data_IF_179308625051
#
_entry.id   IF_179308625051
#
_cell.length_a   1.000
_cell.length_b   1.000
_cell.length_c   1.000
_cell.angle_alpha   90.00
_cell.angle_beta   90.00
_cell.angle_gamma   90.00
#
_symmetry.space_group_name_H-M   'P 1'
#
loop_
_entity.id
_entity.type
_entity.pdbx_description
1 polymer ?
#
# COMPACT_ATOMS: atom_id res chain seq x y z
N UNK A 1 39.30 33.53 -40.60
CA UNK A 1 38.08 33.97 -39.42
C UNK A 1 38.05 35.42 -39.43
N UNK A 2 37.31 36.16 -39.08
CA UNK A 2 36.89 37.53 -39.18
C UNK A 2 37.51 38.39 -37.38
N UNK A 3 37.98 39.44 -37.55
CA UNK A 3 38.81 40.07 -36.87
C UNK A 3 37.61 40.65 -35.77
N UNK A 4 37.03 40.54 -34.48
CA UNK A 4 36.28 41.41 -33.83
C UNK A 4 36.93 42.54 -33.50
N UNK A 5 37.46 42.91 -33.48
CA UNK A 5 38.21 44.42 -33.41
C UNK A 5 37.83 45.51 -34.87
N UNK A 6 38.60 45.03 -36.24
CA UNK A 6 38.76 45.70 -37.05
C UNK A 6 37.82 45.09 -38.60
N UNK A 7 37.05 43.69 -38.06
CA UNK A 7 36.59 43.34 -39.04
C UNK A 7 37.00 42.71 -40.50
N UNK A 8 38.48 42.74 -40.86
CA UNK A 8 39.14 41.71 -41.52
C UNK A 8 38.99 40.79 -41.86
N UNK A 9 38.76 40.04 -42.84
CA UNK A 9 39.44 38.48 -43.20
C UNK A 9 40.33 38.42 -42.83
N UNK A 10 40.80 37.32 -42.34
CA UNK A 10 42.17 36.39 -42.08
C UNK A 10 42.60 34.80 -42.08
N UNK A 11 42.94 34.09 -42.53
CA UNK A 11 43.33 32.57 -42.43
C UNK A 11 42.89 32.24 -41.28
N UNK A 12 42.34 31.30 -41.09
CA UNK A 12 41.92 30.01 -40.61
C UNK A 12 42.98 29.99 -39.19
N UNK A 13 44.30 29.87 -39.63
CA UNK A 13 45.53 29.49 -38.95
C UNK A 13 46.14 30.15 -38.41
N UNK A 14 45.84 32.19 -38.78
CA UNK A 14 46.28 33.38 -38.28
C UNK A 14 46.26 33.42 -36.79
N UNK A 15 47.08 33.54 -36.20
CA UNK A 15 47.47 33.65 -34.84
C UNK A 15 47.01 35.30 -34.30
N UNK A 16 47.23 36.20 -35.40
CA UNK A 16 47.34 37.28 -35.40
C UNK A 16 46.76 38.28 -36.48
N UNK A 17 46.03 38.90 -36.52
CA UNK A 17 45.17 40.06 -37.37
C UNK A 17 46.21 40.65 -38.49
N UNK A 18 46.03 40.30 -39.53
CA UNK A 18 46.94 40.89 -40.33
C UNK A 18 46.80 42.43 -40.81
N UNK A 19 45.46 42.81 -40.51
CA UNK A 19 45.22 44.49 -40.71
C UNK A 19 45.54 45.53 -39.14
N UNK A 20 45.22 44.91 -37.92
CA UNK A 20 45.15 45.41 -36.58
C UNK A 20 46.16 44.56 -35.58
N UNK A 21 47.17 43.66 -35.96
CA UNK A 21 48.00 43.25 -35.20
C UNK A 21 46.94 42.45 -33.45
N UNK A 22 45.80 42.32 -33.72
CA UNK A 22 45.06 41.53 -32.34
C UNK A 22 45.36 40.49 -32.78
N UNK A 23 46.01 39.80 -31.34
CA UNK A 23 45.47 38.33 -31.54
C UNK A 23 44.02 37.71 -31.64
N UNK A 24 43.89 37.08 -32.36
CA UNK A 24 42.83 36.76 -32.94
C UNK A 24 42.77 35.21 -32.07
N UNK A 25 41.40 34.98 -31.32
CA UNK A 25 40.90 33.78 -30.99
C UNK A 25 41.37 32.77 -31.06
N UNK A 26 41.42 31.77 -30.76
CA UNK A 26 41.79 30.54 -31.43
C UNK A 26 40.88 29.98 -31.88
N UNK A 27 40.59 29.44 -33.05
CA UNK A 27 39.76 28.96 -33.77
C UNK A 27 39.23 27.81 -32.88
N UNK A 28 37.83 27.27 -32.94
CA UNK A 28 37.09 26.69 -32.09
C UNK A 28 37.46 25.17 -32.24
N UNK A 29 38.50 24.68 -31.18
CA UNK A 29 38.75 23.60 -31.75
C UNK A 29 37.64 22.66 -32.04
N UNK A 30 38.06 21.89 -33.31
CA UNK A 30 36.67 20.77 -33.60
C UNK A 30 36.41 19.89 -32.14
N UNK A 31 35.05 20.34 -32.04
CA UNK A 31 35.23 19.42 -31.02
C UNK A 31 35.08 18.04 -31.06
N UNK A 32 36.09 17.31 -30.03
CA UNK A 32 36.81 15.90 -29.83
C UNK A 32 35.35 15.29 -29.52
N UNK A 33 35.04 14.19 -30.25
CA UNK A 33 33.47 13.64 -29.97
C UNK A 33 33.44 13.26 -28.61
N UNK A 34 32.00 13.77 -27.96
CA UNK A 34 32.04 13.34 -26.56
C UNK A 34 32.40 11.85 -25.83
N UNK A 35 33.04 12.02 -25.15
CA UNK A 35 33.39 10.84 -24.04
C UNK A 35 32.24 10.06 -23.54
N UNK A 36 32.40 8.82 -24.01
CA UNK A 36 31.01 8.26 -23.46
C UNK A 36 30.60 8.39 -22.10
N UNK A 37 31.43 8.50 -21.61
CA UNK A 37 31.19 9.26 -20.22
C UNK A 37 30.13 10.44 -20.16
N UNK A 38 30.47 11.43 -21.23
CA UNK A 38 29.01 12.51 -21.29
C UNK A 38 27.75 12.02 -21.80
N UNK A 39 28.08 11.27 -22.60
CA UNK A 39 26.55 10.97 -23.48
C UNK A 39 25.79 10.12 -22.10
N UNK A 40 26.66 9.36 -21.13
CA UNK A 40 25.93 8.06 -19.81
C UNK A 40 25.58 9.56 -18.78
N UNK A 41 26.28 10.50 -18.74
CA UNK A 41 25.76 11.60 -17.86
C UNK A 41 24.61 12.20 -18.31
N UNK A 42 24.70 12.52 -19.94
CA UNK A 42 23.04 13.63 -20.11
C UNK A 42 22.06 12.09 -19.67
N UNK A 43 22.06 10.85 -20.47
CA UNK A 43 21.05 9.68 -20.18
C UNK A 43 20.63 10.08 -18.63
N UNK A 44 21.69 9.86 -17.71
CA UNK A 44 21.39 9.79 -16.05
C UNK A 44 20.63 10.95 -15.71
N UNK A 45 20.60 11.99 -16.08
CA UNK A 45 20.00 13.19 -14.82
C UNK A 45 21.00 13.32 -13.78
N UNK A 46 20.15 14.35 -13.07
CA UNK A 46 21.22 14.85 -11.93
C UNK A 46 21.06 13.61 -10.69
N UNK A 47 20.21 12.34 -10.69
CA UNK A 47 19.82 11.37 -9.93
C UNK A 47 20.63 10.49 -9.27
N UNK A 48 21.41 9.97 -8.67
CA UNK A 48 22.68 8.71 -8.21
C UNK A 48 23.35 8.57 -10.00
N UNK A 49 23.72 9.76 -9.98
CA UNK A 49 24.74 9.91 -11.50
C UNK A 49 26.10 9.22 -11.24
N UNK A 50 26.62 9.80 -10.19
CA UNK A 50 27.90 8.91 -9.85
C UNK A 50 28.15 7.27 -9.97
N UNK A 51 27.07 6.56 -9.09
CA UNK A 51 27.07 5.50 -8.64
C UNK A 51 26.46 4.68 -10.12
N UNK A 52 25.90 5.16 -10.81
CA UNK A 52 25.71 4.57 -12.27
C UNK A 52 26.89 4.81 -12.91
N UNK A 53 27.75 5.91 -13.75
CA UNK A 53 28.96 6.23 -14.06
C UNK A 53 29.82 5.20 -13.77
N UNK A 54 29.92 4.96 -12.54
CA UNK A 54 31.10 3.80 -11.95
C UNK A 54 31.06 2.71 -12.48
N UNK A 55 29.44 1.98 -12.68
CA UNK A 55 29.63 0.47 -12.97
C UNK A 55 29.42 0.73 -14.65
N UNK A 56 29.45 1.82 -15.38
CA UNK A 56 28.92 1.63 -16.85
C UNK A 56 30.61 1.91 -17.01
N UNK A 57 31.27 2.62 -17.08
CA UNK A 57 32.61 2.42 -17.17
C UNK A 57 33.91 1.32 -16.78
N UNK A 58 33.28 0.17 -15.71
CA UNK A 58 33.51 -0.85 -14.94
C UNK A 58 33.12 -1.83 -16.17
N UNK A 59 31.57 -1.78 -16.87
CA UNK A 59 31.25 -2.52 -17.83
C UNK A 59 31.66 -2.47 -19.31
N UNK A 60 32.39 -1.11 -19.27
CA UNK A 60 33.01 -0.28 -21.30
C UNK A 60 34.40 -0.84 -20.61
N UNK A 61 35.02 -0.94 -19.46
CA UNK A 61 36.72 -1.48 -19.27
C UNK A 61 36.87 -2.56 -19.80
N UNK A 62 35.88 -3.69 -19.01
CA UNK A 62 35.78 -4.97 -18.66
C UNK A 62 35.44 -5.33 -20.07
N UNK A 63 34.69 -4.64 -21.09
CA UNK A 63 34.10 -5.29 -22.47
C UNK A 63 33.18 -6.47 -21.71
N UNK A 64 32.64 -6.75 -20.88
CA UNK A 64 31.61 -7.43 -20.37
C UNK A 64 30.41 -7.01 -19.16
N UNK A 65 29.58 -7.32 -19.11
CA UNK A 65 28.14 -7.23 -18.11
C UNK A 65 28.59 -7.95 -17.33
N UNK A 66 29.10 -7.39 -15.74
CA UNK A 66 29.70 -8.50 -14.62
C UNK A 66 27.71 -8.45 -14.04
N UNK A 67 27.74 -9.38 -13.02
CA UNK A 67 26.96 -9.52 -12.03
C UNK A 67 27.15 -8.32 -10.72
N UNK A 68 26.12 -7.11 -10.54
CA UNK A 68 26.25 -6.27 -9.69
C UNK A 68 25.17 -6.20 -8.96
N UNK A 69 25.16 -5.65 -7.46
CA UNK A 69 23.76 -5.90 -6.59
C UNK A 69 23.37 -4.07 -7.14
N UNK A 70 21.84 -4.49 -6.80
CA UNK A 70 21.45 -3.09 -7.05
C UNK A 70 20.22 -3.45 -5.25
N UNK A 71 19.96 -2.68 -5.02
CA UNK A 71 19.29 -2.07 -3.49
C UNK A 71 18.16 -2.09 -3.87
N UNK A 72 18.04 -0.79 -4.86
CA UNK A 72 16.59 -0.90 -5.44
C UNK A 72 15.72 -1.23 -5.77
N UNK A 73 15.87 -2.51 -6.94
CA UNK A 73 15.97 -3.44 -7.68
C UNK A 73 15.35 -4.47 -6.37
N UNK A 74 16.73 -5.27 -5.61
CA UNK A 74 15.65 -5.92 -4.65
C UNK A 74 14.34 -5.57 -4.14
N UNK A 75 14.37 -4.37 -3.76
CA UNK A 75 13.25 -3.84 -2.63
C UNK A 75 11.72 -3.46 -3.34
N UNK A 76 12.57 -3.18 -4.61
CA UNK A 76 11.25 -1.93 -5.37
C UNK A 76 11.37 -2.25 -6.87
N UNK A 77 11.44 -3.45 -7.36
CA UNK A 77 11.99 -3.48 -8.95
C UNK A 77 10.69 -2.93 -9.88
N UNK A 78 9.47 -3.40 -9.54
CA UNK A 78 8.71 -2.43 -10.84
C UNK A 78 8.50 -1.11 -10.30
N UNK A 79 8.31 -0.64 -9.62
CA UNK A 79 8.90 0.54 -9.08
C UNK A 79 9.92 1.58 -9.82
N UNK A 80 11.13 0.37 -9.55
CA UNK A 80 12.40 1.51 -9.81
C UNK A 80 12.71 1.19 -11.24
N UNK A 81 11.96 1.04 -12.34
CA UNK A 81 11.66 0.39 -13.62
C UNK A 81 11.05 1.52 -14.32
N UNK A 82 9.88 1.83 -13.30
CA UNK A 82 8.66 2.96 -13.84
C UNK A 82 9.80 4.07 -14.03
N UNK A 83 10.07 4.13 -12.71
CA UNK A 83 11.13 5.74 -12.47
C UNK A 83 11.71 6.16 -12.92
N UNK A 84 12.76 4.92 -13.32
CA UNK A 84 13.95 5.35 -14.57
C UNK A 84 13.50 5.20 -15.86
N UNK A 85 12.26 5.72 -16.40
CA UNK A 85 11.65 5.04 -17.71
C UNK A 85 11.81 4.02 -18.41
N UNK A 86 11.95 2.68 -18.11
CA UNK A 86 12.01 1.43 -18.48
C UNK A 86 10.88 0.88 -18.95
N UNK A 87 10.02 1.49 -19.27
CA UNK A 87 8.79 1.26 -19.64
C UNK A 87 8.53 -0.32 -20.55
N UNK A 88 9.13 -1.01 -20.87
CA UNK A 88 9.22 -2.02 -21.89
C UNK A 88 9.49 -3.11 -20.71
N UNK A 89 10.71 -3.06 -19.62
CA UNK A 89 10.95 -3.82 -19.22
C UNK A 89 10.27 -3.75 -17.76
N UNK A 90 9.49 -2.81 -17.43
CA UNK A 90 8.10 -2.38 -16.22
C UNK A 90 7.37 -3.24 -16.78
N UNK A 91 6.75 -3.57 -18.20
CA UNK A 91 5.63 -4.83 -19.10
C UNK A 91 6.05 -5.77 -19.03
N UNK A 92 7.53 -6.14 -19.56
CA UNK A 92 7.82 -7.77 -19.44
C UNK A 92 8.17 -7.90 -17.66
N UNK A 93 8.61 -7.35 -16.60
CA UNK A 93 8.46 -7.43 -15.55
C UNK A 93 7.26 -8.05 -14.83
N UNK A 94 5.85 -6.86 -14.86
CA UNK A 94 4.44 -6.97 -14.86
C UNK A 94 3.72 -8.41 -15.61
N UNK A 95 4.11 -8.47 -16.86
CA UNK A 95 3.37 -9.67 -17.35
C UNK A 95 4.13 -11.04 -17.15
N UNK A 96 5.05 -11.22 -17.63
CA UNK A 96 5.64 -12.22 -17.85
C UNK A 96 5.48 -13.25 -16.35
N UNK A 97 5.40 -12.98 -15.04
CA UNK A 97 5.39 -13.96 -14.06
C UNK A 97 3.99 -14.28 -14.08
N UNK A 98 2.82 -13.85 -14.65
CA UNK A 98 1.41 -13.75 -14.64
C UNK A 98 1.24 -14.81 -16.07
N UNK A 99 2.18 -14.49 -16.81
CA UNK A 99 1.98 -15.65 -18.39
C UNK A 99 2.34 -16.47 -18.03
N UNK A 100 3.84 -17.15 -17.16
CA UNK A 100 4.37 -18.36 -16.66
C UNK A 100 3.53 -18.53 -15.68
N UNK A 101 2.71 -18.58 -14.73
CA UNK A 101 2.24 -18.97 -13.63
C UNK A 101 0.36 -19.27 -13.87
N UNK A 102 0.24 -18.94 -15.17
CA UNK A 102 -1.29 -19.15 -15.84
C UNK A 102 -1.00 -20.30 -17.00
N UNK A 103 0.45 -20.46 -17.55
CA UNK A 103 0.62 -21.27 -18.34
C UNK A 103 1.05 -22.83 -17.17
N UNK A 104 2.05 -22.38 -15.82
CA UNK A 104 1.78 -23.63 -14.89
C UNK A 104 0.59 -24.39 -15.07
N UNK A 105 -0.47 -23.44 -14.43
CA UNK A 105 -1.56 -23.66 -14.39
C UNK A 105 -2.49 -24.42 -14.36
N UNK A 106 -2.44 -24.20 -16.50
CA UNK A 106 -2.71 -24.89 -17.32
C UNK A 106 -2.47 -26.22 -17.32
N UNK A 107 -0.46 -26.26 -17.43
CA UNK A 107 -0.54 -27.76 -17.78
C UNK A 107 -0.44 -28.40 -16.59
N UNK A 108 -1.11 -27.70 -14.84
CA UNK A 108 -0.73 -28.43 -13.95
C UNK A 108 -2.73 -29.25 -13.99
N UNK A 109 -3.34 -28.56 -14.77
CA UNK A 109 -5.07 -28.67 -14.94
C UNK A 109 -4.59 -30.00 -16.24
N UNK A 110 -4.36 -30.35 -16.96
CA UNK A 110 -4.09 -31.33 -18.13
C UNK A 110 -3.27 -32.27 -17.49
N UNK A 111 -1.87 -32.16 -16.84
CA UNK A 111 -1.27 -33.37 -16.85
C UNK A 111 -1.44 -34.23 -15.39
N UNK A 112 -2.35 -33.80 -14.34
CA UNK A 112 -2.96 -34.80 -13.42
C UNK A 112 -2.13 -34.81 -12.29
N UNK A 113 -1.75 -34.62 -11.27
CA UNK A 113 -1.34 -34.86 -10.09
C UNK A 113 0.33 -34.44 -9.71
N UNK A 114 1.08 -33.85 -9.87
CA UNK A 114 2.15 -33.51 -9.86
C UNK A 114 2.28 -31.75 -9.47
N UNK A 115 1.41 -31.24 -9.47
CA UNK A 115 0.87 -29.72 -9.20
C UNK A 115 1.74 -29.56 -7.70
N UNK A 116 1.56 -30.20 -6.56
CA UNK A 116 2.11 -29.31 -5.56
C UNK A 116 3.71 -29.27 -5.41
N UNK A 117 4.44 -30.23 -5.78
CA UNK A 117 5.69 -30.28 -5.49
C UNK A 117 6.51 -29.39 -6.36
N UNK A 118 6.13 -29.68 -7.71
CA UNK A 118 6.40 -29.17 -8.99
C UNK A 118 6.34 -27.43 -8.96
N UNK A 119 5.39 -27.26 -8.38
CA UNK A 119 4.14 -25.95 -8.39
C UNK A 119 5.39 -25.26 -6.96
N UNK A 120 5.39 -25.96 -6.03
CA UNK A 120 6.54 -25.22 -4.85
C UNK A 120 7.36 -24.77 -5.40
N UNK A 121 8.09 -25.98 -5.95
CA UNK A 121 9.56 -25.78 -6.39
C UNK A 121 9.93 -24.50 -7.58
N UNK A 122 8.95 -24.60 -8.13
CA UNK A 122 8.44 -23.54 -9.44
C UNK A 122 8.56 -22.12 -8.80
N UNK A 123 8.08 -22.11 -7.29
CA UNK A 123 7.44 -20.95 -6.55
C UNK A 123 9.01 -20.22 -5.89
N UNK A 124 9.74 -21.46 -5.91
CA UNK A 124 11.15 -21.14 -4.84
C UNK A 124 11.63 -20.50 -5.97
N UNK A 125 11.92 -21.38 -7.12
CA UNK A 125 12.93 -21.00 -8.71
C UNK A 125 12.51 -19.43 -8.77
N UNK A 126 11.63 -19.11 -8.77
CA UNK A 126 10.17 -17.82 -9.21
C UNK A 126 11.28 -16.31 -8.42
N UNK A 127 11.04 -16.74 -6.90
CA UNK A 127 11.46 -16.22 -6.06
C UNK A 127 12.82 -16.19 -5.72
N UNK A 128 13.89 -16.61 -6.45
CA UNK A 128 15.15 -16.51 -6.44
C UNK A 128 15.43 -15.71 -7.86
N UNK A 129 14.57 -15.53 -8.82
CA UNK A 129 14.69 -15.05 -10.29
C UNK A 129 14.53 -13.27 -9.65
N UNK A 130 13.21 -13.71 -9.32
CA UNK A 130 12.93 -12.01 -8.79
C UNK A 130 14.04 -11.12 -7.60
N UNK A 131 14.22 -11.55 -6.57
CA UNK A 131 15.03 -11.82 -5.05
C UNK A 131 16.47 -11.64 -5.28
N UNK A 132 17.51 -12.63 -6.79
CA UNK A 132 18.79 -12.98 -6.25
C UNK A 132 18.84 -12.33 -7.87
N UNK A 133 18.51 -12.56 -8.95
CA UNK A 133 19.20 -12.89 -10.17
C UNK A 133 18.70 -11.34 -10.92
N UNK A 134 17.16 -10.87 -10.77
CA UNK A 134 16.93 -9.36 -10.79
C UNK A 134 17.72 -8.27 -10.26
N UNK A 135 17.89 -8.43 -8.57
CA UNK A 135 18.59 -7.46 -8.49
C UNK A 135 20.18 -7.38 -8.48
N UNK A 136 20.96 -8.73 -8.44
CA UNK A 136 22.28 -8.80 -9.49
C UNK A 136 22.39 -8.27 -10.77
N UNK A 137 21.73 -8.15 -11.76
CA UNK A 137 21.67 -7.90 -13.01
C UNK A 137 20.75 -6.47 -13.74
N UNK A 138 20.17 -5.65 -12.59
CA UNK A 138 19.48 -4.38 -12.77
C UNK A 138 20.40 -3.69 -13.07
N UNK A 139 21.42 -3.51 -12.51
CA UNK A 139 22.24 -2.29 -13.19
C UNK A 139 22.97 -2.88 -14.84
N UNK A 140 23.59 -3.90 -15.08
CA UNK A 140 23.42 -4.26 -16.48
C UNK A 140 22.21 -4.37 -17.57
N UNK A 141 20.91 -4.21 -16.60
CA UNK A 141 19.78 -4.05 -17.22
C UNK A 141 19.96 -2.71 -18.07
N UNK A 142 20.11 -1.84 -16.87
CA UNK A 142 20.27 -0.28 -17.42
C UNK A 142 20.86 0.07 -18.10
N UNK A 143 22.08 -0.25 -18.17
CA UNK A 143 23.20 0.14 -18.64
C UNK A 143 22.95 -0.17 -20.35
N UNK A 144 22.21 -1.48 -20.46
CA UNK A 144 21.40 -1.93 -21.76
C UNK A 144 21.12 -0.73 -22.09
N UNK A 145 20.12 -0.42 -21.31
CA UNK A 145 18.50 0.59 -21.94
C UNK A 145 19.51 1.97 -22.21
N UNK A 146 20.37 2.51 -21.33
CA UNK A 146 21.01 3.54 -21.77
C UNK A 146 21.84 3.66 -22.95
N UNK A 147 22.79 2.53 -22.88
CA UNK A 147 23.34 2.49 -24.28
C UNK A 147 22.06 2.13 -25.74
N UNK A 148 21.53 1.51 -25.73
CA UNK A 148 20.53 1.43 -26.58
C UNK A 148 19.62 2.98 -27.25
N UNK A 149 19.62 3.91 -25.99
CA UNK A 149 18.81 5.09 -26.24
C UNK A 149 19.95 5.82 -26.62
N UNK A 150 21.55 5.77 -26.54
CA UNK A 150 22.30 6.53 -26.84
C UNK A 150 22.70 6.55 -28.84
N UNK A 151 22.57 4.73 -29.18
CA UNK A 151 22.70 4.37 -30.49
C UNK A 151 21.74 4.91 -31.05
N UNK A 152 20.45 4.93 -30.70
CA UNK A 152 19.42 5.37 -31.44
C UNK A 152 19.32 7.22 -31.87
N UNK A 153 20.02 7.60 -30.76
CA UNK A 153 19.92 8.98 -30.89
C UNK A 153 21.37 9.70 -31.81
N UNK A 154 22.01 8.73 -31.99
CA UNK A 154 23.28 8.58 -32.88
C UNK A 154 23.16 8.13 -33.98
N UNK A 155 21.94 7.70 -33.84
CA UNK A 155 21.56 7.37 -35.35
C UNK A 155 20.64 8.31 -36.05
N UNK A 156 19.70 9.16 -35.41
CA UNK A 156 18.93 9.91 -35.65
C UNK A 156 19.54 11.82 -35.84
N UNK A 157 19.98 12.10 -35.04
CA UNK A 157 20.48 13.68 -34.53
C UNK A 157 21.65 13.58 -34.54
N UNK A 158 22.31 14.44 -35.65
CA UNK A 158 23.72 14.68 -36.26
C UNK A 158 24.12 15.91 -35.06
N UNK A 159 25.44 15.94 -34.77
CA UNK A 159 26.39 16.84 -33.95
C UNK A 159 26.00 16.74 -32.36
N UNK A 160 26.99 16.64 -31.83
CA UNK A 160 27.51 16.25 -30.33
C UNK A 160 26.51 17.12 -29.36
N UNK A 161 26.43 18.77 -29.02
CA UNK A 161 25.78 19.16 -28.74
C UNK A 161 24.17 18.77 -28.70
N UNK A 162 23.76 18.45 -29.85
CA UNK A 162 22.41 18.15 -30.71
C UNK A 162 21.95 17.17 -29.90
N UNK A 163 22.55 15.85 -29.77
CA UNK A 163 22.43 14.70 -29.66
C UNK A 163 22.28 14.63 -27.56
N UNK A 164 23.20 15.28 -27.26
CA UNK A 164 23.46 15.75 -25.66
C UNK A 164 22.20 16.43 -24.84
N UNK A 165 21.80 17.23 -25.87
CA UNK A 165 20.79 18.13 -25.14
C UNK A 165 19.23 16.96 -25.60
N UNK A 166 19.35 16.20 -26.46
CA UNK A 166 18.20 15.29 -26.84
C UNK A 166 18.12 14.14 -25.56
N UNK A 167 19.57 14.15 -25.70
CA UNK A 167 19.65 12.67 -24.51
C UNK A 167 18.83 13.04 -22.76
N UNK A 168 19.64 14.39 -22.35
CA UNK A 168 18.96 14.89 -21.28
C UNK A 168 17.59 15.34 -21.57
N UNK A 169 16.88 15.06 -22.44
CA UNK A 169 15.44 15.52 -22.64
C UNK A 169 14.60 13.72 -22.10
N UNK A 170 15.01 13.22 -23.08
CA UNK A 170 14.59 11.62 -22.95
C UNK A 170 14.97 11.12 -21.89
N UNK A 171 16.22 10.95 -21.23
CA UNK A 171 16.90 10.53 -20.31
C UNK A 171 15.80 10.92 -18.50
N UNK A 172 16.79 11.13 -17.80
CA UNK A 172 16.61 10.92 -16.50
C UNK A 172 15.92 10.52 -15.61
N UNK A 173 14.72 11.08 -15.00
CA UNK A 173 13.97 9.97 -13.69
C UNK A 173 12.56 10.82 -14.06
N UNK A 174 11.44 9.80 -14.27
CA UNK A 174 9.77 10.13 -14.12
C UNK A 174 9.21 10.50 -12.95
N UNK A 175 8.95 12.24 -13.04
CA UNK A 175 8.12 12.56 -12.11
C UNK A 175 6.63 12.25 -11.90
N UNK A 176 6.41 11.57 -13.09
CA UNK A 176 4.55 10.77 -13.02
C UNK A 176 5.02 9.42 -11.99
N UNK A 177 5.92 8.92 -12.40
CA UNK A 177 5.85 7.69 -12.43
C UNK A 177 6.57 7.41 -10.38
N UNK A 178 7.35 8.82 -9.93
CA UNK A 178 7.24 9.35 -8.57
C UNK A 178 5.78 9.60 -8.06
N UNK A 179 5.07 10.23 -8.61
CA UNK A 179 3.79 10.88 -7.90
C UNK A 179 2.90 9.66 -7.93
N UNK A 180 3.19 8.99 -8.96
CA UNK A 180 2.26 7.82 -9.28
C UNK A 180 2.44 6.68 -7.57
N UNK A 181 3.71 6.58 -7.60
CA UNK A 181 4.29 5.32 -6.41
C UNK A 181 3.69 6.23 -4.82
N UNK A 182 4.24 7.46 -4.95
CA UNK A 182 3.84 7.95 -3.73
C UNK A 182 1.91 8.11 -3.22
N UNK A 183 1.27 8.49 -3.99
CA UNK A 183 0.02 8.03 -4.25
C UNK A 183 -0.79 6.57 -3.55
N UNK A 184 -0.21 5.66 -4.30
CA UNK A 184 -0.27 4.32 -4.29
C UNK A 184 -0.38 3.81 -2.92
N UNK A 185 1.26 4.34 -2.44
CA UNK A 185 1.92 4.16 -0.98
C UNK A 185 0.75 4.93 0.54
N UNK A 186 0.45 5.77 -0.06
CA UNK A 186 -0.41 6.90 0.90
C UNK A 186 -2.14 6.08 0.86
N UNK A 187 -2.46 5.24 -0.05
CA UNK A 187 -3.67 4.72 -0.14
C UNK A 187 -3.45 3.41 0.27
N UNK A 188 -2.91 3.15 0.30
CA UNK A 188 -2.16 1.77 1.12
C UNK A 188 -2.11 1.60 2.39
N UNK A 189 -1.42 2.68 2.97
CA UNK A 189 -1.11 2.92 4.13
C UNK A 189 -2.33 3.12 4.88
N UNK A 190 -3.77 4.00 4.18
CA UNK A 190 -4.77 4.39 4.67
C UNK A 190 -5.54 3.22 4.87
N UNK A 191 -5.75 1.95 4.21
CA UNK A 191 -6.27 1.26 3.48
C UNK A 191 -5.96 0.52 4.65
N UNK A 192 -4.58 -0.02 5.39
CA UNK A 192 -4.41 -0.98 6.86
C UNK A 192 -4.93 0.05 8.29
N UNK A 193 -4.56 0.78 8.24
CA UNK A 193 -5.12 1.47 9.28
C UNK A 193 -6.35 1.56 8.92
N UNK A 194 -6.92 2.26 8.26
CA UNK A 194 -8.87 1.73 8.17
C UNK A 194 -9.09 0.31 9.05
N UNK A 195 -8.27 -0.71 8.39
CA UNK A 195 -8.41 -2.01 8.62
C UNK A 195 -8.40 -2.36 9.99
N UNK A 196 -7.76 -1.58 10.82
CA UNK A 196 -7.54 -1.91 12.15
C UNK A 196 -8.54 -0.67 12.95
N UNK A 197 -8.79 0.35 12.39
CA UNK A 197 -9.50 1.02 13.31
C UNK A 197 -10.87 0.82 13.31
N UNK A 198 -11.37 0.72 11.88
CA UNK A 198 -13.14 0.51 12.04
C UNK A 198 -13.51 -1.05 13.10
N UNK A 199 -13.14 -1.89 12.41
CA UNK A 199 -13.59 -3.02 13.81
C UNK A 199 -13.35 -2.28 15.47
N UNK A 200 -12.35 -2.06 15.53
CA UNK A 200 -12.18 -1.16 17.08
C UNK A 200 -13.02 -0.69 17.60
N UNK A 201 -13.73 0.44 16.63
CA UNK A 201 -14.17 1.58 16.84
C UNK A 201 -16.09 1.01 16.66
N UNK A 202 -16.01 -0.09 15.91
CA UNK A 202 -17.53 -0.89 16.23
C UNK A 202 -17.64 -1.68 17.42
N UNK A 203 -16.41 -2.03 17.82
CA UNK A 203 -16.28 -2.85 19.07
C UNK A 203 -16.67 -1.37 20.41
N UNK A 204 -15.91 -0.44 20.26
CA UNK A 204 -16.39 0.40 21.57
C UNK A 204 -18.06 0.98 21.32
N UNK A 205 -18.13 1.22 20.36
CA UNK A 205 -19.79 1.50 19.74
C UNK A 205 -20.82 0.38 20.50
N UNK A 206 -20.55 -0.88 20.29
CA UNK A 206 -21.40 -2.03 20.83
C UNK A 206 -21.31 -1.89 22.41
N UNK A 207 -20.10 -2.00 22.81
CA UNK A 207 -19.55 -2.15 24.50
C UNK A 207 -20.90 -0.63 25.21
N UNK A 208 -20.10 0.33 24.77
CA UNK A 208 -21.26 1.77 24.81
C UNK A 208 -22.70 1.54 24.71
N UNK A 209 -23.10 0.78 23.91
CA UNK A 209 -24.51 0.57 23.86
C UNK A 209 -25.37 -0.70 24.45
N UNK A 210 -24.62 -1.57 24.97
CA UNK A 210 -24.76 -2.46 26.01
C UNK A 210 -24.46 -2.22 27.23
N UNK A 211 -24.12 -0.97 27.89
CA UNK A 211 -23.99 -0.51 29.08
C UNK A 211 -25.41 0.64 28.98
N UNK A 212 -25.74 0.79 27.97
CA UNK A 212 -27.48 1.64 28.36
C UNK A 212 -28.19 0.62 28.09
N UNK A 213 -28.03 -0.48 27.85
CA UNK A 213 -29.21 -1.70 27.79
C UNK A 213 -28.99 -2.15 29.07
N UNK A 214 -27.83 -2.29 29.62
CA UNK A 214 -28.24 -2.94 31.02
C UNK A 214 -28.75 -2.00 32.14
N UNK A 215 -28.73 -0.52 31.93
CA UNK A 215 -29.37 1.19 32.43
C UNK A 215 -30.82 0.62 32.84
N UNK A 216 -31.29 0.12 31.22
CA UNK A 216 -32.69 -0.11 30.90
C UNK A 216 -33.00 -1.08 31.50
N UNK A 217 -32.21 -2.17 31.79
CA UNK A 217 -32.66 -3.32 31.99
C UNK A 217 -32.47 -3.96 33.44
N UNK A 218 -31.29 -3.12 34.32
CA UNK A 218 -31.61 -2.30 35.41
C UNK A 218 -32.85 -1.95 36.68
N UNK A 219 -33.29 -0.85 35.34
CA UNK A 219 -34.66 -0.35 35.38
C UNK A 219 -35.65 -0.86 35.35
N UNK A 220 -35.91 -1.87 34.78
CA UNK A 220 -37.11 -2.59 34.29
C UNK A 220 -36.97 -3.71 35.29
N UNK A 221 -36.30 -3.82 36.05
CA UNK A 221 -36.11 -5.00 36.91
C UNK A 221 -36.60 -4.47 38.34
N UNK A 222 -36.53 -3.32 38.71
CA UNK A 222 -36.98 -2.60 39.59
C UNK A 222 -38.31 -2.47 39.70
N UNK A 223 -38.75 -2.34 38.78
CA UNK A 223 -40.24 -2.44 38.58
C UNK A 223 -41.20 -3.43 38.54
N UNK A 224 -40.22 -5.12 38.07
CA UNK A 224 -40.76 -5.97 38.12
C UNK A 224 -40.75 -6.16 40.00
N UNK A 225 -39.49 -5.93 40.40
CA UNK A 225 -39.60 -6.35 41.84
C UNK A 225 -40.86 -5.34 42.38
N UNK A 226 -41.12 -4.18 42.59
CA UNK A 226 -42.36 -3.70 43.25
C UNK A 226 -43.24 -4.08 42.84
N UNK A 227 -43.83 -4.68 41.69
CA UNK A 227 -44.86 -5.49 41.71
C UNK A 227 -44.99 -6.77 42.00
N UNK A 228 -43.71 -7.57 42.61
CA UNK A 228 -43.70 -8.93 43.06
C UNK A 228 -43.66 -8.47 43.98
N UNK A 229 -43.70 -7.55 45.28
CA UNK A 229 -43.42 -7.29 46.49
C UNK A 229 -44.88 -7.23 47.12
N UNK A 230 -45.83 -6.51 45.83
CA UNK A 230 -47.10 -5.88 46.28
C UNK A 230 -47.84 -7.18 46.01
N UNK A 231 -47.98 -7.82 44.89
CA UNK A 231 -48.91 -8.83 44.55
C UNK A 231 -48.12 -10.35 44.74
N UNK A 232 -46.76 -10.48 45.15
CA UNK A 232 -46.33 -12.00 45.46
C UNK A 232 -46.69 -12.71 44.02
N UNK A 233 -46.66 -12.25 42.66
CA UNK A 233 -46.38 -12.97 41.59
C UNK A 233 -45.94 -11.95 40.26
N UNK A 234 -45.31 -12.61 39.31
CA UNK A 234 -44.29 -12.03 38.12
C UNK A 234 -45.58 -11.29 37.42
N UNK A 235 -44.95 -9.87 36.63
CA UNK A 235 -46.27 -9.41 35.90
C UNK A 235 -46.16 -9.83 34.40
N UNK A 236 -47.70 -9.97 33.96
CA UNK A 236 -48.02 -10.54 32.49
C UNK A 236 -47.08 -9.86 31.56
N UNK A 237 -46.57 -8.52 31.38
CA UNK A 237 -46.13 -7.42 31.00
C UNK A 237 -45.44 -5.93 31.49
N UNK A 238 -44.63 -5.54 30.86
CA UNK A 238 -44.15 -4.44 31.77
C UNK A 238 -44.78 -3.43 32.01
N UNK A 239 -45.60 -2.99 31.38
CA UNK A 239 -47.32 -2.37 31.30
C UNK A 239 -47.91 -2.33 32.64
N UNK A 240 -48.38 -3.86 33.09
CA UNK A 240 -48.62 -3.97 34.24
C UNK A 240 -47.84 -3.80 35.41
N UNK A 241 -46.41 -3.80 35.38
CA UNK A 241 -45.71 -3.01 36.44
C UNK A 241 -45.45 -1.94 36.04
N UNK A 242 -46.48 -1.06 35.46
CA UNK A 242 -46.32 0.17 35.07
C UNK A 242 -44.98 0.90 35.00
N UNK A 243 -43.94 0.44 34.44
CA UNK A 243 -43.01 0.31 33.36
C UNK A 243 -43.01 1.41 32.16
N UNK A 244 -42.48 2.76 32.83
CA UNK A 244 -42.33 3.79 31.61
C UNK A 244 -41.12 4.66 31.44
N UNK A 245 -40.41 3.79 30.31
CA UNK A 245 -38.79 4.48 30.19
C UNK A 245 -38.83 4.76 28.84
N UNK A 246 -38.19 5.65 28.35
CA UNK A 246 -37.80 5.96 27.48
C UNK A 246 -37.20 5.05 26.43
N UNK A 247 -36.90 4.38 25.63
CA UNK A 247 -35.79 3.44 25.25
C UNK A 247 -34.82 3.79 24.31
N UNK A 248 -33.62 3.86 24.41
CA UNK A 248 -32.50 4.26 23.95
C UNK A 248 -32.56 3.96 22.81
N UNK A 249 -31.55 4.63 21.49
CA UNK A 249 -31.99 4.17 20.15
C UNK A 249 -31.07 2.95 20.06
N UNK A 250 -30.07 2.30 21.02
CA UNK A 250 -29.77 1.18 21.25
C UNK A 250 -30.38 0.06 21.78
N UNK A 251 -31.71 0.50 22.05
CA UNK A 251 -32.87 -0.86 22.56
C UNK A 251 -33.91 -0.62 21.61
N UNK A 252 -34.04 -2.08 20.54
CA UNK A 252 -35.31 -2.25 20.09
C UNK A 252 -36.80 -2.38 20.74
N UNK A 253 -36.59 -3.20 22.03
CA UNK A 253 -37.97 -3.61 22.84
C UNK A 253 -37.27 -4.00 24.13
N UNK A 254 -37.89 -4.46 25.19
CA UNK A 254 -37.76 -4.67 26.45
C UNK A 254 -39.49 -5.18 26.78
N UNK A 255 -38.96 -6.75 27.12
CA UNK A 255 -40.30 -7.61 27.53
C UNK A 255 -40.09 -8.29 28.85
N UNK A 256 -40.99 -8.62 29.94
CA UNK A 256 -40.90 -9.86 30.45
C UNK A 256 -41.35 -10.84 30.07
N UNK A 257 -41.20 -11.77 30.52
CA UNK A 257 -41.36 -13.21 31.02
C UNK A 257 -42.38 -13.55 31.71
N UNK A 258 -43.80 -13.85 31.62
CA UNK A 258 -45.19 -14.06 32.68
C UNK A 258 -44.96 -14.91 33.11
N UNK A 259 -44.02 -16.41 33.76
CA UNK A 259 -44.02 -16.99 33.95
C UNK A 259 -42.74 -17.58 34.55
N UNK A 260 -41.63 -16.86 33.84
CA UNK A 260 -40.15 -16.67 35.23
C UNK A 260 -39.84 -15.64 35.37
N UNK A 261 -40.37 -14.65 35.06
CA UNK A 261 -40.04 -13.03 35.61
C UNK A 261 -39.00 -12.70 34.60
N UNK A 262 -38.49 -13.48 33.59
CA UNK A 262 -37.02 -12.74 33.18
C UNK A 262 -37.32 -11.41 32.21
N UNK A 263 -36.51 -10.71 32.39
CA UNK A 263 -36.33 -9.30 31.85
C UNK A 263 -35.57 -9.78 30.56
N UNK A 264 -36.20 -10.05 29.27
CA UNK A 264 -35.20 -9.51 28.08
C UNK A 264 -34.91 -8.34 27.11
N UNK A 265 -34.10 -7.72 26.70
CA UNK A 265 -33.70 -6.95 26.20
C UNK A 265 -32.90 -7.23 24.67
N UNK A 266 -34.24 -6.48 23.37
CA UNK A 266 -33.61 -7.06 22.21
C UNK A 266 -33.00 -5.43 21.98
N UNK A 267 -31.53 -6.04 21.64
CA UNK A 267 -30.66 -4.38 21.22
C UNK A 267 -30.69 -4.53 19.57
N UNK A 268 -30.64 -2.60 19.30
CA UNK A 268 -30.82 -2.54 17.99
C UNK A 268 -29.36 -1.69 17.85
N UNK A 269 -28.79 -2.34 16.86
CA UNK A 269 -27.61 -0.92 16.52
C UNK A 269 -26.94 -2.08 15.45
N UNK A 270 -25.35 -2.29 15.57
CA UNK A 270 -24.38 -2.47 15.05
C UNK A 270 -24.44 -4.15 14.78
N UNK A 271 -23.69 -4.54 13.12
CA UNK A 271 -23.86 -5.91 13.30
C UNK A 271 -23.79 -6.87 14.64
N UNK A 272 -22.78 -6.80 15.37
CA UNK A 272 -22.65 -7.53 16.50
C UNK A 272 -23.41 -7.77 17.56
N UNK A 273 -24.55 -6.71 17.95
CA UNK A 273 -25.14 -6.92 18.57
C UNK A 273 -26.54 -6.58 18.47
N UNK A 274 -27.04 -6.18 17.07
CA UNK A 274 -28.09 -5.87 16.15
C UNK A 274 -29.11 -7.27 16.56
N UNK A 275 -30.58 -6.80 17.12
CA UNK A 275 -31.49 -7.86 17.21
C UNK A 275 -31.40 -9.05 18.46
N UNK A 276 -30.03 -9.10 19.15
CA UNK A 276 -29.84 -9.82 19.86
C UNK A 276 -30.16 -9.70 21.18
N UNK A 277 -30.67 -10.60 22.05
CA UNK A 277 -30.66 -10.60 23.07
C UNK A 277 -30.02 -10.43 24.46
N UNK A 278 -30.66 -9.51 25.76
CA UNK A 278 -29.77 -9.07 26.52
C UNK A 278 -30.90 -10.04 27.71
N UNK A 279 -30.75 -10.44 28.93
CA UNK A 279 -31.57 -11.18 29.69
C UNK A 279 -31.05 -11.26 31.04
N UNK A 280 -32.40 -10.39 32.22
CA UNK A 280 -31.89 -10.69 33.05
C UNK A 280 -32.56 -11.65 33.61
N UNK A 281 -32.10 -12.32 34.42
CA UNK A 281 -33.26 -13.84 35.00
C UNK A 281 -33.01 -13.46 36.53
N UNK A 282 -34.43 -13.85 37.24
CA UNK A 282 -34.62 -13.62 38.46
C UNK A 282 -34.68 -15.20 39.15
N UNK A 283 -34.03 -14.80 40.10
CA UNK A 283 -33.52 -15.85 41.34
C UNK A 283 -34.47 -15.59 42.58
N UNK A 284 -35.30 -16.49 42.92
CA UNK A 284 -36.11 -16.43 44.06
C UNK A 284 -34.93 -16.42 45.28
N UNK A 285 -34.84 -15.39 45.96
CA UNK A 285 -33.45 -15.80 47.46
C UNK A 285 -34.02 -15.77 48.15
N UNK A 286 -34.25 -16.55 49.09
CA UNK A 286 -34.70 -16.74 50.58
C UNK A 286 -35.96 -16.47 50.81
N UNK A 287 -36.92 -16.43 49.52
CA UNK A 287 -38.46 -16.75 49.75
C UNK A 287 -39.23 -15.60 50.05
N UNK A 288 -38.60 -13.81 49.90
CA UNK A 288 -38.93 -12.91 49.88
C UNK A 288 -38.74 -11.83 49.17
N UNK A 289 -37.27 -12.04 48.40
CA UNK A 289 -36.76 -11.14 47.19
C UNK A 289 -36.03 -11.62 46.27
N UNK A 290 -36.38 -11.24 44.71
CA UNK A 290 -35.81 -11.32 43.65
C UNK A 290 -34.39 -11.15 43.26
N UNK A 291 -33.53 -12.06 43.26
CA UNK A 291 -31.97 -12.08 42.88
C UNK A 291 -31.45 -12.29 41.53
N UNK A 292 -31.31 -11.14 40.85
CA UNK A 292 -31.23 -11.33 39.29
C UNK A 292 -29.75 -11.22 38.67
N UNK A 293 -30.07 -12.02 37.35
CA UNK A 293 -28.62 -12.63 37.50
C UNK A 293 -28.45 -12.03 36.12
N UNK A 294 -27.37 -11.14 35.15
CA UNK A 294 -27.59 -10.50 33.49
C UNK A 294 -26.59 -11.59 33.19
N UNK A 295 -26.92 -11.84 31.63
CA UNK A 295 -26.44 -12.67 31.22
C UNK A 295 -26.79 -12.57 29.23
N UNK A 296 -26.13 -13.48 28.67
CA UNK A 296 -26.59 -13.08 27.31
C UNK A 296 -26.25 -14.06 26.30
N UNK A 297 -26.69 -14.98 25.80
CA UNK A 297 -26.82 -16.28 24.99
C UNK A 297 -26.13 -16.10 23.26
N UNK A 298 -26.43 -15.28 22.89
CA UNK A 298 -25.88 -14.28 21.37
C UNK A 298 -25.23 -13.42 20.97
N UNK A 299 -24.75 -12.90 22.25
CA UNK A 299 -23.92 -11.85 22.45
C UNK A 299 -22.50 -12.14 22.73
N UNK A 300 -21.10 -12.24 22.29
CA UNK A 300 -19.99 -12.57 22.66
C UNK A 300 -19.72 -11.40 23.85
N UNK A 301 -18.95 -12.33 24.83
CA UNK A 301 -18.51 -11.71 26.24
C UNK A 301 -17.71 -10.64 26.17
N UNK A 302 -16.99 -10.16 25.01
CA UNK A 302 -16.21 -9.27 24.83
C UNK A 302 -17.10 -7.90 24.68
N UNK A 303 -18.30 -8.16 24.62
CA UNK A 303 -19.17 -7.24 24.04
C UNK A 303 -19.92 -6.52 25.44
N UNK A 304 -19.82 -7.50 26.27
CA UNK A 304 -20.89 -7.82 27.54
C UNK A 304 -20.20 -6.51 28.63
N UNK A 305 -20.60 -6.01 29.27
CA UNK A 305 -20.32 -5.33 30.74
C UNK A 305 -19.77 -6.53 31.40
N UNK A 306 -18.86 -6.26 32.60
CA UNK A 306 -18.16 -7.57 33.54
C UNK A 306 -19.89 -8.28 33.82
N UNK A 307 -20.64 -7.05 34.58
CA UNK A 307 -21.67 -7.90 36.01
C UNK A 307 -22.42 -8.93 34.65
N UNK A 308 -22.40 -8.87 33.21
CA UNK A 308 -23.50 -9.72 32.18
C UNK A 308 -22.22 -10.63 31.75
N UNK A 309 -20.93 -10.91 32.22
CA UNK A 309 -20.57 -11.70 32.07
C UNK A 309 -20.83 -12.99 32.51
N UNK A 310 -20.75 -14.20 31.98
CA UNK A 310 -21.11 -15.51 32.39
C UNK A 310 -19.90 -15.78 33.57
N UNK A 311 -19.61 -15.51 34.82
CA UNK A 311 -18.07 -15.72 35.92
C UNK A 311 -18.05 -17.32 35.16
N UNK A 312 -16.79 -17.50 34.90
CA UNK A 312 -16.16 -18.78 34.78
C UNK A 312 -15.73 -19.34 35.98
#
# INVERSE_FOLDING_TARGET
>A
MFCPKCGSSNDDTAKLCVSCGRALPAAPIPSEPASDQQYYAAVLGSDNREYYLDHFSRFDDEGKISPTWNWSALLVTFYWLLYRKMWVDAAIYLALPFTLWGLFWVVGAVAGGLVGIVGSLGSFGYAAVVLIVMPMYANALYYRHCRKMIESVRATTQGTQAQLAELAGKGGTSRAAYIFIWVVNCVAVIGVMAAIAIPAYQDHAARTRMAQAVTVGRDATAYVDGYFDQYRSVPRNLDAADFMSSLPPSVKAVSVDNQTGTVTITMKGGKAIDGKSLKFVSAIAGGDHLSWACMSDEIQDRYLPQECRRSR
#
